data_IF_693079284218
#
_entry.id   IF_693079284218
#
_cell.length_a   1.000
_cell.length_b   1.000
_cell.length_c   1.000
_cell.angle_alpha   90.00
_cell.angle_beta   90.00
_cell.angle_gamma   90.00
#
_symmetry.space_group_name_H-M   'P 1'
#
loop_
_entity.id
_entity.type
_entity.pdbx_description
1 polymer ?
#
# COMPACT_ATOMS: atom_id res chain seq x y z
N UNK A 1 -21.00 29.17 6.51
CA UNK A 1 -19.60 28.54 7.49
C UNK A 1 -19.75 27.51 8.33
N UNK A 2 -19.25 26.95 7.90
CA UNK A 2 -19.53 25.37 8.38
C UNK A 2 -18.83 25.36 9.91
N UNK A 3 -18.84 24.68 11.10
CA UNK A 3 -18.02 25.16 12.00
C UNK A 3 -16.89 24.27 12.00
N UNK A 4 -15.62 24.39 12.96
CA UNK A 4 -14.16 23.36 12.47
C UNK A 4 -14.63 21.69 13.20
N UNK A 5 -15.68 21.62 13.56
CA UNK A 5 -16.06 20.35 13.83
C UNK A 5 -16.28 19.60 12.56
N UNK A 6 -17.39 20.63 11.72
CA UNK A 6 -17.88 19.58 10.63
C UNK A 6 -16.51 20.03 9.60
N UNK A 7 -15.44 20.58 9.30
CA UNK A 7 -14.93 20.43 8.67
C UNK A 7 -13.53 18.80 8.63
N UNK A 8 -14.10 18.33 9.81
CA UNK A 8 -13.13 17.28 10.38
C UNK A 8 -14.05 16.05 9.51
N UNK A 9 -15.67 15.83 8.82
CA UNK A 9 -16.50 14.72 8.97
C UNK A 9 -16.02 14.78 7.20
N UNK A 10 -15.72 15.64 6.42
CA UNK A 10 -14.90 15.21 5.31
C UNK A 10 -13.04 14.99 4.92
N UNK A 11 -13.19 13.60 5.78
CA UNK A 11 -11.49 13.11 6.20
C UNK A 11 -11.97 11.31 5.23
N UNK A 12 -13.01 11.48 3.97
CA UNK A 12 -13.04 10.17 3.42
C UNK A 12 -11.92 9.01 2.94
N UNK A 13 -10.30 9.35 3.88
CA UNK A 13 -9.62 8.49 3.43
C UNK A 13 -9.08 7.97 5.34
N UNK A 14 -9.75 7.78 6.05
CA UNK A 14 -9.36 7.38 7.39
C UNK A 14 -10.64 6.49 8.21
N UNK A 15 -11.60 5.48 7.30
CA UNK A 15 -12.33 4.54 7.29
C UNK A 15 -12.29 3.40 6.99
N UNK A 16 -13.02 2.21 7.23
CA UNK A 16 -12.85 1.35 6.79
C UNK A 16 -13.28 0.80 4.72
N UNK A 17 -14.35 1.67 4.68
CA UNK A 17 -14.35 2.16 3.19
C UNK A 17 -13.52 2.25 1.66
N UNK A 18 -12.26 3.70 2.86
CA UNK A 18 -11.06 3.99 2.07
C UNK A 18 -10.21 3.24 1.66
N UNK A 19 -10.34 2.09 3.03
CA UNK A 19 -8.78 0.67 2.53
C UNK A 19 -9.64 0.00 1.64
N UNK A 20 -10.80 -0.42 1.58
CA UNK A 20 -11.43 -1.04 0.23
C UNK A 20 -11.09 -0.72 -1.01
N UNK A 21 -11.83 0.68 -1.07
CA UNK A 21 -11.73 2.02 -2.06
C UNK A 21 -9.97 1.65 -2.41
N UNK A 22 -9.18 2.10 -2.01
CA UNK A 22 -7.77 1.48 -2.16
C UNK A 22 -7.01 0.42 -2.97
N UNK A 23 -7.79 -0.96 -2.30
CA UNK A 23 -7.29 -2.02 -2.82
C UNK A 23 -8.13 -1.86 -4.53
N UNK A 24 -9.49 -1.53 -4.40
CA UNK A 24 -9.57 -1.48 -5.98
C UNK A 24 -9.08 -0.21 -6.81
N UNK A 25 -8.96 0.58 -6.43
CA UNK A 25 -7.77 1.56 -7.03
C UNK A 25 -6.40 1.11 -7.48
N UNK A 26 -5.34 0.39 -6.44
CA UNK A 26 -4.68 -0.40 -6.83
C UNK A 26 -4.68 -1.53 -7.64
N UNK A 27 -5.49 -2.33 -7.96
CA UNK A 27 -5.78 -3.42 -8.68
C UNK A 27 -6.08 -2.51 -10.12
N UNK A 28 -7.12 -1.02 -10.34
CA UNK A 28 -7.25 -0.26 -11.57
C UNK A 28 -5.74 0.07 -12.03
N UNK A 29 -4.56 0.20 -11.21
CA UNK A 29 -3.84 0.80 -11.52
C UNK A 29 -2.63 0.09 -11.89
N UNK A 30 -2.83 -1.12 -11.66
CA UNK A 30 -1.53 -2.55 -12.01
C UNK A 30 -1.82 -2.64 -13.22
N UNK A 31 -3.66 -2.80 -13.72
CA UNK A 31 -3.88 -3.11 -14.79
C UNK A 31 -3.47 -1.72 -15.96
N UNK A 32 -3.76 -0.65 -15.35
CA UNK A 32 -3.65 0.64 -16.31
C UNK A 32 -2.18 1.31 -16.62
N UNK A 33 -0.79 0.58 -15.75
CA UNK A 33 0.02 1.33 -15.29
C UNK A 33 1.26 -0.08 -15.35
N UNK A 34 1.08 -0.95 -15.45
CA UNK A 34 2.27 -2.50 -14.65
C UNK A 34 1.72 -3.34 -15.58
N UNK A 35 1.03 -3.98 -16.02
CA UNK A 35 0.51 -5.36 -16.65
C UNK A 35 0.99 -4.99 -17.82
N UNK A 36 1.44 -4.13 -18.98
CA UNK A 36 2.27 -4.17 -20.27
C UNK A 36 3.01 -4.13 -20.23
N UNK A 37 3.81 -3.92 -18.99
CA UNK A 37 5.26 -3.42 -18.87
C UNK A 37 6.36 -4.74 -19.51
N UNK A 38 7.14 -4.72 -19.82
CA UNK A 38 8.36 -5.83 -20.25
C UNK A 38 9.03 -5.89 -18.77
N UNK A 39 9.80 -6.82 -18.69
CA UNK A 39 10.79 -7.40 -17.87
C UNK A 39 12.01 -6.58 -17.60
N UNK A 40 12.22 -5.95 -18.08
CA UNK A 40 13.11 -4.73 -18.51
C UNK A 40 12.84 -3.46 -17.78
N UNK A 41 11.56 -3.67 -18.34
CA UNK A 41 10.97 -2.05 -17.76
C UNK A 41 10.69 -2.32 -16.54
N UNK A 42 9.84 -2.95 -15.90
CA UNK A 42 9.38 -3.97 -14.74
C UNK A 42 11.31 -3.63 -13.46
N UNK A 43 12.34 -4.07 -14.23
CA UNK A 43 13.37 -3.76 -13.17
C UNK A 43 13.86 -2.57 -13.43
N UNK A 44 13.67 -2.10 -13.94
CA UNK A 44 14.54 -0.55 -14.32
C UNK A 44 14.94 -0.30 -13.22
N UNK A 45 16.42 0.26 -12.87
CA UNK A 45 16.14 1.36 -12.11
C UNK A 45 17.11 2.58 -12.14
N UNK A 46 16.25 3.96 -11.61
CA UNK A 46 17.10 5.02 -12.17
C UNK A 46 18.48 5.31 -11.64
N UNK A 47 19.05 5.65 -12.45
CA UNK A 47 20.58 6.06 -12.87
C UNK A 47 20.68 7.15 -11.16
N UNK A 48 19.76 7.74 -10.88
CA UNK A 48 19.88 8.65 -9.19
C UNK A 48 19.39 7.23 -8.25
N UNK A 49 19.48 6.41 -8.54
CA UNK A 49 19.45 5.63 -7.82
C UNK A 49 17.65 5.27 -7.18
N UNK A 50 17.39 4.25 -6.19
CA UNK A 50 16.17 3.98 -5.59
C UNK A 50 15.55 2.60 -6.34
N UNK A 51 14.51 2.46 -6.22
CA UNK A 51 13.70 1.04 -6.69
C UNK A 51 13.31 1.23 -7.69
N UNK A 52 12.85 0.16 -8.28
CA UNK A 52 12.20 -0.37 -9.89
C UNK A 52 10.83 -0.21 -9.53
N UNK A 53 10.15 -0.11 -10.65
CA UNK A 53 8.77 -0.85 -10.35
C UNK A 53 8.77 -2.31 -9.63
N UNK A 54 9.20 -3.27 -9.99
CA UNK A 54 8.83 -4.35 -9.44
C UNK A 54 9.15 -4.36 -8.00
N UNK A 55 10.61 -3.69 -7.47
CA UNK A 55 11.07 -3.30 -6.08
C UNK A 55 9.71 -2.65 -5.08
N UNK A 56 9.45 -1.56 -6.16
CA UNK A 56 8.08 -1.20 -5.43
C UNK A 56 6.53 -2.35 -5.18
N UNK A 57 6.63 -3.00 -6.33
CA UNK A 57 5.01 -4.23 -6.19
C UNK A 57 5.55 -5.01 -5.16
N UNK A 58 6.93 -5.50 -5.17
CA UNK A 58 7.32 -6.81 -4.05
C UNK A 58 7.31 -6.25 -2.70
N UNK A 59 7.83 -4.86 -2.51
CA UNK A 59 7.65 -4.36 -1.44
C UNK A 59 6.44 -4.43 -0.69
N UNK A 60 5.15 -4.07 -1.58
CA UNK A 60 3.74 -4.09 -0.90
C UNK A 60 3.69 -5.19 -0.53
N UNK A 61 3.79 -6.20 -1.51
CA UNK A 61 3.44 -7.54 -1.22
C UNK A 61 3.92 -8.66 -0.15
N UNK A 62 5.23 -8.28 0.12
CA UNK A 62 6.02 -8.72 1.29
C UNK A 62 5.66 -7.69 2.59
N UNK A 63 4.87 -6.49 2.50
CA UNK A 63 4.06 -5.75 3.50
C UNK A 63 3.10 -6.72 3.88
N UNK A 64 2.27 -6.41 2.78
CA UNK A 64 0.55 -7.24 3.23
C UNK A 64 0.88 -8.58 4.16
N UNK A 65 1.93 -9.40 3.30
CA UNK A 65 1.86 -10.40 3.74
C UNK A 65 2.29 -10.87 5.07
N UNK A 66 3.46 -10.21 6.13
CA UNK A 66 3.66 -10.07 6.89
C UNK A 66 2.32 -9.47 7.92
N UNK A 67 2.20 -8.75 7.54
CA UNK A 67 0.88 -7.95 8.67
C UNK A 67 -0.70 -9.06 8.66
N UNK A 68 -0.75 -9.54 7.79
CA UNK A 68 -1.82 -10.59 7.05
C UNK A 68 -2.14 -11.26 8.90
N UNK A 69 -1.00 -12.10 9.20
CA UNK A 69 -1.86 -13.25 10.47
C UNK A 69 -1.82 -12.58 11.60
N UNK A 70 -0.91 -11.15 11.79
CA UNK A 70 -1.32 -9.98 12.83
C UNK A 70 -2.49 -9.09 12.97
N UNK A 71 -3.34 -9.13 11.76
CA UNK A 71 -4.63 -8.55 11.93
C UNK A 71 -5.51 -9.73 11.88
N UNK A 72 -5.66 -10.67 11.21
CA UNK A 72 -6.49 -12.40 11.83
C UNK A 72 -6.33 -12.07 13.51
N UNK A 73 -5.11 -12.12 14.17
CA UNK A 73 -5.06 -12.36 15.20
C UNK A 73 -6.06 -11.17 16.20
N UNK A 74 -5.57 -9.92 15.60
CA UNK A 74 -6.03 -8.73 16.31
C UNK A 74 -7.83 -8.57 16.08
N UNK A 75 -8.28 -8.97 15.40
CA UNK A 75 -9.88 -9.24 14.59
C UNK A 75 -10.04 -9.85 15.30
N UNK A 76 -9.98 -11.46 15.50
CA UNK A 76 -10.47 -12.72 16.25
C UNK A 76 -10.56 -12.30 17.71
N UNK A 77 -9.47 -11.62 18.65
CA UNK A 77 -9.37 -11.25 20.10
C UNK A 77 -10.38 -10.14 20.12
N UNK A 78 -10.32 -9.31 18.95
CA UNK A 78 -11.55 -8.14 19.48
C UNK A 78 -13.17 -8.44 19.13
N UNK A 79 -13.26 -9.48 18.53
CA UNK A 79 -14.45 -10.32 17.87
C UNK A 79 -14.89 -10.83 19.81
N UNK A 80 -14.19 -11.22 20.04
CA UNK A 80 -14.19 -12.46 21.41
C UNK A 80 -14.03 -11.62 22.12
N UNK A 81 -14.08 -10.62 22.58
CA UNK A 81 -13.97 -9.68 23.12
C UNK A 81 -14.88 -8.63 23.23
N UNK A 82 -16.17 -8.57 22.36
CA UNK A 82 -16.98 -7.58 22.04
C UNK A 82 -16.91 -6.19 21.78
N UNK A 83 -15.25 -5.96 21.40
CA UNK A 83 -14.81 -4.92 20.99
C UNK A 83 -15.24 -3.75 19.97
N UNK A 84 -16.73 -3.57 20.30
CA UNK A 84 -17.82 -3.33 18.63
C UNK A 84 -17.70 -1.61 18.60
N UNK A 85 -17.62 -1.41 17.16
CA UNK A 85 -17.11 -0.16 16.56
C UNK A 85 -18.62 1.19 17.80
N UNK A 86 -18.10 2.12 18.22
CA UNK A 86 -19.23 2.90 18.50
C UNK A 86 -19.15 4.11 18.69
N UNK A 87 -18.27 4.96 17.83
CA UNK A 87 -17.97 6.29 17.36
C UNK A 87 -16.90 6.71 17.46
N UNK A 88 -16.23 7.33 16.29
CA UNK A 88 -14.81 8.43 16.12
C UNK A 88 -14.16 7.60 15.15
N UNK A 89 -12.67 7.89 15.03
CA UNK A 89 -11.80 7.97 14.24
C UNK A 89 -11.86 5.87 13.82
N UNK A 90 -11.34 5.70 13.26
CA UNK A 90 -10.52 4.26 13.04
C UNK A 90 -9.42 3.92 13.65
N UNK A 91 -8.52 4.86 13.90
CA UNK A 91 -7.54 5.31 14.57
C UNK A 91 -7.09 6.00 15.32
N UNK A 92 -6.21 6.21 16.64
CA UNK A 92 -6.00 7.07 17.32
C UNK A 92 -5.22 8.06 16.75
N UNK A 93 -5.72 9.85 17.39
CA UNK A 93 -5.14 11.07 17.03
C UNK A 93 -3.75 10.85 16.66
N UNK A 94 -2.72 10.32 17.26
CA UNK A 94 -1.52 10.02 17.36
C UNK A 94 -1.20 9.43 16.04
N UNK A 95 -2.07 8.41 15.93
CA UNK A 95 -1.58 7.38 14.59
C UNK A 95 -1.74 8.43 13.17
N UNK A 96 -3.09 9.08 13.58
CA UNK A 96 -3.69 9.94 11.97
C UNK A 96 -2.36 10.82 11.73
N UNK A 97 -1.80 11.48 12.96
CA UNK A 97 -0.65 11.78 12.47
C UNK A 97 0.43 11.55 12.02
N UNK A 98 0.57 10.36 11.91
CA UNK A 98 1.97 9.52 11.19
C UNK A 98 1.24 9.08 10.11
N UNK A 99 0.27 8.86 9.88
CA UNK A 99 -0.40 8.53 8.52
C UNK A 99 -0.38 9.50 7.42
N UNK A 100 -0.55 10.81 7.88
CA UNK A 100 -0.80 11.80 6.79
C UNK A 100 0.96 11.84 6.46
N UNK A 101 2.03 11.46 7.35
CA UNK A 101 3.41 11.33 6.56
C UNK A 101 3.98 10.23 5.70
N UNK A 102 3.47 9.18 5.97
CA UNK A 102 3.14 7.68 4.63
C UNK A 102 2.94 8.22 3.22
N UNK A 103 1.37 9.37 3.31
CA UNK A 103 0.97 9.36 2.10
C UNK A 103 1.89 10.53 1.12
N UNK A 104 1.87 10.30 -0.37
CA UNK A 104 2.62 10.40 -0.86
C UNK A 104 1.79 12.47 -1.30
N UNK A 105 2.96 13.05 -1.88
CA UNK A 105 3.95 12.88 -2.29
C UNK A 105 5.09 13.34 -1.22
N UNK A 106 6.05 11.84 -1.55
CA UNK A 106 7.06 11.72 -0.16
C UNK A 106 7.78 12.98 -0.34
N UNK A 107 8.38 13.42 0.56
CA UNK A 107 9.34 14.52 0.81
C UNK A 107 11.02 13.68 0.83
N UNK A 108 10.77 12.79 1.21
CA UNK A 108 12.08 12.68 2.20
C UNK A 108 12.09 10.51 1.61
N UNK A 109 12.65 10.24 0.76
CA UNK A 109 12.86 8.68 1.14
C UNK A 109 13.85 8.23 2.11
N UNK A 110 12.83 7.03 2.91
CA UNK A 110 13.16 6.62 3.77
C UNK A 110 13.60 4.84 3.45
N UNK A 111 14.88 4.60 4.16
CA UNK A 111 15.26 2.99 3.45
C UNK A 111 13.99 2.13 4.27
N UNK A 112 13.70 1.12 3.70
CA UNK A 112 12.84 -0.11 4.05
C UNK A 112 13.54 -0.67 5.56
N UNK A 113 12.99 -1.31 6.10
CA UNK A 113 13.26 -2.13 7.17
C UNK A 113 13.77 -3.17 6.22
N UNK A 114 15.26 -3.93 6.60
CA UNK A 114 15.36 -5.06 6.10
C UNK A 114 14.85 -6.55 5.62
N UNK A 115 14.04 -6.32 6.84
CA UNK A 115 12.74 -7.17 6.27
C UNK A 115 11.50 -7.72 5.69
N UNK A 116 11.78 -5.51 5.12
CA UNK A 116 10.94 -5.67 3.99
C UNK A 116 11.31 -5.83 2.28
N UNK A 117 12.98 -5.49 2.47
CA UNK A 117 13.77 -5.14 1.06
C UNK A 117 13.41 -6.21 0.63
N UNK A 118 12.85 -6.12 -1.05
CA UNK A 118 12.72 -7.04 -2.25
C UNK A 118 13.98 -7.43 -2.50
N UNK A 119 13.90 -8.98 -2.49
CA UNK A 119 15.52 -9.90 -2.83
C UNK A 119 15.15 -9.86 -4.02
N UNK A 120 15.63 -10.93 -5.03
CA UNK A 120 15.66 -11.44 -6.38
C UNK A 120 14.02 -11.25 -6.42
N UNK A 121 13.43 -10.64 -7.33
CA UNK A 121 12.29 -10.10 -8.09
C UNK A 121 12.21 -11.03 -9.28
N UNK A 122 11.04 -11.94 -8.88
CA UNK A 122 10.81 -13.07 -9.68
C UNK A 122 9.37 -12.58 -10.13
N UNK A 123 9.35 -11.59 -11.27
CA UNK A 123 8.37 -10.66 -12.41
C UNK A 123 7.01 -11.71 -12.59
N UNK A 124 7.80 -12.80 -13.01
CA UNK A 124 6.62 -13.66 -13.45
C UNK A 124 5.23 -14.31 -12.06
N UNK A 125 5.45 -13.92 -11.30
CA UNK A 125 4.66 -14.00 -10.11
C UNK A 125 3.85 -12.79 -9.16
N UNK A 126 4.64 -11.76 -9.58
CA UNK A 126 4.61 -10.44 -9.23
C UNK A 126 2.76 -10.05 -9.11
N UNK A 127 2.25 -10.31 -10.36
CA UNK A 127 1.06 -9.93 -10.80
C UNK A 127 -0.23 -11.27 -9.94
N UNK A 128 0.35 -12.70 -9.76
CA UNK A 128 -0.55 -13.16 -9.12
C UNK A 128 -0.27 -13.32 -7.42
N UNK A 129 0.47 -12.78 -6.85
CA UNK A 129 0.59 -12.26 -5.53
C UNK A 129 0.05 -10.96 -5.56
N UNK A 130 0.31 -9.86 -6.28
CA UNK A 130 -0.43 -8.75 -6.06
C UNK A 130 -2.06 -8.85 -5.63
N UNK A 131 -2.77 -9.38 -6.59
CA UNK A 131 -4.06 -9.30 -6.31
C UNK A 131 -3.98 -10.47 -5.43
N UNK A 132 -3.80 -11.53 -5.07
CA UNK A 132 -4.08 -12.41 -4.01
C UNK A 132 -4.09 -11.98 -2.52
N UNK A 133 -2.83 -11.02 -2.42
CA UNK A 133 -2.59 -10.25 -1.20
C UNK A 133 -3.59 -9.11 -0.81
N UNK A 134 -4.10 -8.32 -1.78
CA UNK A 134 -4.86 -7.39 -2.19
C UNK A 134 -6.24 -7.51 -1.69
N UNK A 135 -6.52 -9.15 -2.18
CA UNK A 135 -8.04 -9.72 -1.48
C UNK A 135 -8.25 -10.37 -0.54
N UNK A 136 -7.08 -10.73 -0.06
CA UNK A 136 -6.51 -11.26 1.43
C UNK A 136 -6.83 -10.00 2.29
N UNK A 137 -6.08 -8.92 2.17
CA UNK A 137 -6.24 -7.68 2.89
C UNK A 137 -7.82 -7.33 2.86
N UNK A 138 -8.71 -7.28 1.69
CA UNK A 138 -9.71 -6.54 1.77
C UNK A 138 -10.82 -7.79 1.91
N UNK A 139 -10.18 -8.91 2.64
CA UNK A 139 -11.04 -10.00 3.33
C UNK A 139 -11.05 -9.58 4.74
N UNK A 140 -9.60 -8.72 5.18
CA UNK A 140 -9.38 -8.82 6.65
C UNK A 140 -9.91 -7.41 6.70
N UNK A 141 -10.34 -6.49 6.01
CA UNK A 141 -11.23 -5.30 6.39
C UNK A 141 -12.41 -5.49 6.54
N UNK A 142 -13.05 -6.04 5.73
CA UNK A 142 -14.31 -6.71 6.18
C UNK A 142 -14.56 -7.45 7.24
N UNK A 143 -13.61 -8.42 7.95
CA UNK A 143 -13.94 -9.06 8.86
C UNK A 143 -14.19 -8.39 10.07
N UNK A 144 -13.10 -6.49 9.84
CA UNK A 144 -12.86 -6.40 10.70
C UNK A 144 -13.98 -4.79 10.59
N UNK A 145 -14.81 -4.75 10.03
CA UNK A 145 -15.86 -3.80 9.99
C UNK A 145 -16.69 -3.98 11.15
N UNK A 146 -17.27 -3.24 11.85
CA UNK A 146 -17.85 -3.00 13.32
C UNK A 146 -17.13 -3.08 14.06
N UNK A 147 -15.80 -3.66 14.28
CA UNK A 147 -14.85 -3.46 15.69
C UNK A 147 -14.56 -1.91 15.87
N UNK A 148 -14.01 -1.61 17.35
CA UNK A 148 -13.44 -0.55 17.50
C UNK A 148 -11.80 -0.77 17.05
N UNK A 149 -11.00 -0.23 15.59
CA UNK A 149 -10.49 -0.42 15.33
C UNK A 149 -8.94 0.06 16.34
N UNK A 150 -9.45 1.38 16.71
CA UNK A 150 -8.84 2.29 17.38
C UNK A 150 -8.06 1.69 19.29
N UNK A 151 -9.13 0.89 19.30
CA UNK A 151 -9.10 0.63 21.17
C UNK A 151 -8.98 -0.36 20.90
N UNK A 152 -8.30 -1.69 19.92
CA UNK A 152 -8.05 -3.11 19.47
C UNK A 152 -5.93 -2.81 19.14
N UNK A 153 -5.46 -3.27 20.24
CA UNK A 153 -4.05 -3.63 19.86
C UNK A 153 -3.57 -4.70 18.77
N UNK A 154 -2.79 -4.09 17.98
CA UNK A 154 -2.28 -5.29 16.93
C UNK A 154 -0.59 -5.96 17.74
N UNK A 155 -0.34 -7.19 17.94
CA UNK A 155 0.44 -7.89 18.56
C UNK A 155 1.95 -7.73 17.58
N UNK A 156 2.55 -7.13 17.92
CA UNK A 156 3.98 -7.07 17.37
C UNK A 156 4.14 -6.42 16.03
N UNK A 157 3.22 -5.22 16.10
CA UNK A 157 3.26 -4.80 15.33
C UNK A 157 4.58 -3.93 14.57
N UNK A 158 5.03 -3.52 13.33
CA UNK A 158 5.94 -3.37 12.82
C UNK A 158 6.23 -2.23 12.46
N UNK A 159 5.40 -1.68 12.18
CA UNK A 159 5.54 0.05 12.43
C UNK A 159 5.66 0.56 13.61
N UNK A 160 6.95 1.91 14.42
CA UNK A 160 6.97 2.05 15.89
C UNK A 160 5.93 2.35 16.41
N UNK A 161 4.93 3.65 15.27
CA UNK A 161 4.19 4.27 16.46
C UNK A 161 2.49 3.54 15.99
N UNK A 162 2.41 3.13 14.89
CA UNK A 162 1.29 2.63 14.55
C UNK A 162 1.00 1.44 14.54
N UNK A 163 -0.19 1.03 15.70
CA UNK A 163 -0.01 -0.03 16.90
C UNK A 163 -1.93 -0.67 17.02
N UNK A 164 -2.76 0.30 16.53
CA UNK A 164 -4.13 -0.13 16.60
C UNK A 164 -4.25 -1.11 15.44
N UNK A 165 -5.14 -1.46 15.55
CA UNK A 165 -5.97 -2.40 14.26
C UNK A 165 -5.88 -1.67 13.28
N UNK A 166 -7.09 -0.42 13.45
CA UNK A 166 -7.57 0.48 12.47
C UNK A 166 -6.47 1.27 12.24
N UNK A 167 -5.52 1.78 12.94
CA UNK A 167 -4.29 2.70 12.39
C UNK A 167 -3.66 1.44 11.47
N UNK A 168 -3.22 0.50 11.72
CA UNK A 168 -2.62 -0.27 10.38
C UNK A 168 -3.12 -0.91 9.64
N UNK A 169 -4.67 -0.99 9.64
CA UNK A 169 -5.30 -0.97 8.14
C UNK A 169 -5.27 0.61 7.40
N UNK A 170 -5.28 1.24 7.90
CA UNK A 170 -5.00 2.81 7.20
C UNK A 170 -3.82 2.67 7.29
N UNK A 171 -2.62 2.38 7.65
CA UNK A 171 -1.22 2.83 7.19
C UNK A 171 -1.01 1.47 5.68
N UNK A 172 -1.47 0.73 6.00
CA UNK A 172 -1.40 -0.80 4.79
C UNK A 172 -2.09 0.09 3.34
N UNK A 173 -3.26 0.68 3.57
CA UNK A 173 -3.48 1.60 2.68
C UNK A 173 -2.99 2.98 2.14
N UNK A 174 -2.19 3.67 3.24
CA UNK A 174 -1.47 4.66 2.89
C UNK A 174 -0.21 4.05 2.39
N UNK A 175 0.43 3.40 2.53
CA UNK A 175 1.50 2.62 1.85
C UNK A 175 1.45 2.13 0.62
N UNK A 176 0.72 1.07 0.20
CA UNK A 176 0.20 0.96 -1.28
C UNK A 176 0.04 2.45 -1.89
N UNK A 177 -0.63 3.50 -1.31
CA UNK A 177 -0.81 4.74 -1.88
C UNK A 177 0.98 5.03 -2.39
N UNK A 178 1.87 5.39 -1.12
CA UNK A 178 3.07 5.88 -1.49
C UNK A 178 4.18 5.21 -2.35
N UNK A 179 3.73 3.36 -2.54
CA UNK A 179 4.81 3.07 -3.61
C UNK A 179 4.30 2.74 -4.97
N UNK A 180 3.12 3.09 -5.63
CA UNK A 180 2.27 3.35 -6.36
C UNK A 180 2.61 4.70 -6.42
N UNK A 181 2.60 5.43 -6.17
CA UNK A 181 3.56 6.98 -6.64
C UNK A 181 5.00 7.01 -6.65
N UNK A 182 5.65 6.08 -5.98
CA UNK A 182 7.00 5.82 -5.73
C UNK A 182 6.99 5.15 -7.57
N UNK A 183 6.58 4.36 -8.16
CA UNK A 183 6.79 3.41 -9.47
C UNK A 183 6.01 4.56 -10.62
N UNK A 184 5.21 5.67 -10.44
CA UNK A 184 4.84 6.24 -11.04
C UNK A 184 6.48 7.40 -10.77
N UNK A 185 6.96 8.14 -10.56
CA UNK A 185 8.40 8.43 -10.17
C UNK A 185 9.31 7.91 -10.87
N UNK A 186 9.40 6.40 -11.51
CA UNK A 186 10.36 5.83 -12.28
C UNK A 186 9.56 5.66 -13.46
N UNK A 187 8.49 5.36 -13.97
CA UNK A 187 8.19 5.77 -15.38
C UNK A 187 8.33 7.27 -16.06
N UNK A 188 8.61 8.38 -14.96
CA UNK A 188 8.55 9.36 -15.67
C UNK A 188 9.73 10.45 -15.51
N UNK A 189 10.98 9.05 -15.70
CA UNK A 189 12.32 9.03 -15.86
C UNK A 189 12.53 9.40 -17.52
N UNK A 190 13.42 9.65 -18.21
CA UNK A 190 13.59 9.98 -19.37
C UNK A 190 14.48 9.29 -19.53
N UNK A 191 15.14 7.68 -18.96
CA UNK A 191 15.92 6.77 -19.08
C UNK A 191 14.65 5.68 -19.36
N UNK A 192 13.83 5.98 -18.38
CA UNK A 192 12.63 4.57 -18.37
C UNK A 192 11.72 4.96 -19.99
N UNK A 193 11.76 6.08 -20.48
CA UNK A 193 10.90 6.35 -21.75
C UNK A 193 11.86 5.65 -22.97
N UNK A 194 13.32 5.96 -22.88
CA UNK A 194 14.36 5.31 -23.62
C UNK A 194 14.16 3.89 -24.13
N UNK A 195 13.75 2.42 -22.89
CA UNK A 195 13.54 1.74 -22.81
C UNK A 195 12.41 1.04 -24.05
N UNK A 196 11.20 1.89 -23.42
CA UNK A 196 10.10 2.08 -24.66
C UNK A 196 10.26 2.16 -26.25
N UNK A 197 11.00 3.00 -26.29
CA UNK A 197 11.33 3.22 -27.66
C UNK A 197 12.39 2.06 -29.00
N UNK A 198 13.15 1.61 -27.58
CA UNK A 198 13.99 0.59 -28.36
C UNK A 198 13.71 -0.82 -28.89
N UNK A 199 12.43 -1.09 -27.54
CA UNK A 199 11.64 -1.96 -28.36
C UNK A 199 10.70 -2.12 -29.67
N UNK A 200 10.30 -0.78 -29.70
CA UNK A 200 9.83 -0.40 -30.66
C UNK A 200 10.57 -0.30 -32.70
N UNK A 201 11.94 0.12 -32.58
CA UNK A 201 12.98 0.53 -33.31
C UNK A 201 13.31 -1.31 -33.70
N UNK A 202 13.46 -2.33 -32.66
CA UNK A 202 13.96 -3.64 -32.69
C UNK A 202 12.48 -4.38 -33.36
N UNK A 203 11.30 -4.02 -33.27
CA UNK A 203 10.48 -4.50 -33.92
C UNK A 203 10.03 -4.01 -35.28
N UNK A 204 10.45 -2.99 -35.82
CA UNK A 204 10.08 -2.43 -36.92
C UNK A 204 11.07 -2.98 -37.98
N UNK A 205 12.52 -3.26 -37.50
CA UNK A 205 13.33 -3.78 -38.32
C UNK A 205 14.06 -5.15 -38.71
N UNK A 206 12.65 -5.63 -37.83
CA UNK A 206 12.74 -7.12 -38.76
C UNK A 206 11.59 -7.24 -39.16
N UNK A 207 10.65 -6.64 -39.37
CA UNK A 207 9.37 -6.71 -40.56
C UNK A 207 9.64 -6.33 -41.89
#
# INVERSE_FOLDING_TARGET
MKTATEQLEDTGMTDFESCLAQMEASRHWFVARVLSLSDEQLQFQPLSGGWSIAHCIDHLNIAINLYLPKLEEAIGRGWGQGKRYRSGLLCTPEEQRVLTLVEPPVMRPVSAPPILEPAAIDTGRLSEQFYTLRDSYAGAVRRAYGLDGSGIELPGAIHPVIRSLGGTLLLIAAHDRRHMWQAEQVRKTPEFALISTSNFALATSLS
#
